data_IF_930883724802
#
_entry.id   IF_930883724802
#
_cell.length_a   1.000
_cell.length_b   1.000
_cell.length_c   1.000
_cell.angle_alpha   90.00
_cell.angle_beta   90.00
_cell.angle_gamma   90.00
#
_symmetry.space_group_name_H-M   'P 1'
#
loop_
_entity.id
_entity.type
_entity.pdbx_description
1 polymer ?
#
# COMPACT_ATOMS: atom_id res chain seq x y z
N UNK A 1 -5.84 21.74 -23.64
CA UNK A 1 -6.89 20.77 -24.67
C UNK A 1 -7.18 19.69 -22.93
N UNK A 2 -8.46 19.54 -22.53
CA UNK A 2 -8.39 18.37 -21.54
C UNK A 2 -8.61 17.28 -21.69
N UNK A 3 -7.99 16.29 -21.49
CA UNK A 3 -7.80 14.55 -21.80
C UNK A 3 -8.77 14.32 -21.01
N UNK A 4 -10.36 14.10 -20.77
CA UNK A 4 -11.18 13.11 -20.70
C UNK A 4 -11.51 12.02 -19.92
N UNK A 5 -11.81 11.88 -18.62
CA UNK A 5 -11.89 10.50 -18.10
C UNK A 5 -12.61 9.47 -18.48
N UNK A 6 -11.28 8.55 -19.01
CA UNK A 6 -11.76 7.46 -19.76
C UNK A 6 -11.94 6.42 -18.50
N UNK A 7 -13.17 6.27 -18.45
CA UNK A 7 -13.42 4.93 -17.55
C UNK A 7 -12.71 3.39 -17.41
N UNK A 8 -12.69 3.36 -16.30
CA UNK A 8 -12.57 2.45 -15.35
C UNK A 8 -13.89 1.77 -15.78
N UNK A 9 -14.43 0.97 -16.50
CA UNK A 9 -15.32 -0.13 -17.46
C UNK A 9 -15.11 -1.67 -16.54
N UNK A 10 -15.57 -1.68 -15.80
CA UNK A 10 -15.69 -3.36 -15.33
C UNK A 10 -16.02 -4.14 -16.06
N UNK A 11 -15.06 -4.58 -17.46
CA UNK A 11 -15.38 -5.90 -17.75
C UNK A 11 -15.47 -6.85 -16.93
N UNK A 12 -16.20 -7.74 -16.63
CA UNK A 12 -16.11 -9.35 -16.32
C UNK A 12 -16.08 -9.77 -14.61
N UNK A 13 -16.91 -10.63 -14.14
CA UNK A 13 -16.07 -11.36 -12.95
C UNK A 13 -14.63 -11.81 -12.96
N UNK A 14 -13.50 -11.05 -13.71
CA UNK A 14 -12.31 -11.42 -13.04
C UNK A 14 -11.77 -9.93 -12.61
N UNK A 15 -10.88 -10.02 -11.79
CA UNK A 15 -10.01 -9.26 -11.11
C UNK A 15 -10.62 -7.79 -11.23
N UNK A 16 -10.73 -6.90 -9.72
CA UNK A 16 -10.63 -5.37 -9.94
C UNK A 16 -9.24 -5.16 -10.92
N UNK A 17 -9.24 -4.07 -12.31
CA UNK A 17 -8.11 -3.79 -13.08
C UNK A 17 -7.79 -2.23 -12.14
N UNK A 18 -7.86 -1.96 -11.18
CA UNK A 18 -6.76 -1.03 -10.39
C UNK A 18 -5.50 -1.51 -9.58
N UNK A 19 -4.63 -1.14 -10.26
CA UNK A 19 -3.52 -1.57 -9.91
C UNK A 19 -3.25 -0.61 -8.03
N UNK A 20 -3.29 0.59 -8.58
CA UNK A 20 -2.56 1.97 -7.97
C UNK A 20 -4.12 2.45 -6.92
N UNK A 21 -4.60 2.47 -5.69
CA UNK A 21 -5.53 3.70 -5.78
C UNK A 21 -5.42 4.19 -5.39
N UNK A 22 -5.78 5.56 -4.99
CA UNK A 22 -5.55 6.74 -4.47
C UNK A 22 -6.68 7.52 -4.48
N UNK A 23 -7.32 7.95 -3.00
CA UNK A 23 -8.25 8.73 -2.06
C UNK A 23 -8.36 9.20 -0.81
N UNK A 24 -9.18 10.14 -0.83
CA UNK A 24 -8.97 10.36 0.71
C UNK A 24 -9.26 10.04 1.78
N UNK A 25 -8.34 9.54 2.84
CA UNK A 25 -8.49 9.12 3.63
C UNK A 25 -9.49 9.16 4.59
N UNK A 26 -10.56 10.08 4.15
CA UNK A 26 -12.04 10.03 5.12
C UNK A 26 -12.98 9.33 4.66
N UNK A 27 -12.75 9.43 3.21
CA UNK A 27 -13.94 8.77 2.20
C UNK A 27 -13.43 7.09 2.28
N UNK A 28 -11.56 6.41 2.36
CA UNK A 28 -11.54 5.27 2.65
C UNK A 28 -12.17 4.88 3.68
N UNK A 29 -12.41 4.90 4.86
CA UNK A 29 -12.27 4.75 6.26
C UNK A 29 -14.34 4.74 6.31
N UNK A 30 -15.06 5.73 5.51
CA UNK A 30 -16.55 5.77 5.47
C UNK A 30 -16.85 4.58 4.77
N UNK A 31 -16.02 4.33 3.98
CA UNK A 31 -16.42 3.17 2.43
C UNK A 31 -16.06 2.01 3.22
N UNK A 32 -15.03 1.65 4.09
CA UNK A 32 -14.76 0.46 4.34
C UNK A 32 -14.79 0.21 5.92
N UNK A 33 -15.92 0.79 6.22
CA UNK A 33 -15.73 0.84 8.10
C UNK A 33 -16.47 -0.65 8.58
N UNK A 34 -16.53 -1.98 7.78
CA UNK A 34 -16.56 -3.09 8.58
C UNK A 34 -15.03 -3.55 8.25
N UNK A 35 -14.24 -3.13 7.64
CA UNK A 35 -12.57 -3.29 8.06
C UNK A 35 -11.97 -2.33 8.64
N UNK A 36 -12.27 -0.95 9.01
CA UNK A 36 -11.33 -0.31 9.87
C UNK A 36 -12.31 0.74 10.83
N UNK A 37 -12.32 0.01 12.17
CA UNK A 37 -12.99 0.42 13.23
C UNK A 37 -12.51 1.50 14.22
N UNK A 38 -13.41 2.54 14.05
CA UNK A 38 -12.67 3.54 15.10
C UNK A 38 -13.15 3.40 16.46
N UNK A 39 -12.47 3.23 17.22
CA UNK A 39 -12.83 2.98 18.76
C UNK A 39 -12.63 4.69 19.28
N UNK A 40 -12.79 4.07 20.55
CA UNK A 40 -12.04 5.51 21.85
C UNK A 40 -10.98 5.87 22.03
N UNK A 41 -10.95 7.41 22.14
CA UNK A 41 -9.41 7.84 22.52
C UNK A 41 -8.19 7.78 20.71
N UNK A 42 -9.79 7.93 19.98
CA UNK A 42 -8.46 8.07 18.58
C UNK A 42 -7.86 6.69 18.08
N UNK A 43 -7.86 5.67 18.47
CA UNK A 43 -7.88 4.32 18.01
C UNK A 43 -8.43 3.96 16.73
N UNK A 44 -7.76 3.28 15.72
CA UNK A 44 -8.17 2.80 14.35
C UNK A 44 -7.80 1.31 14.79
N UNK A 45 -8.58 0.10 14.86
CA UNK A 45 -8.55 -1.21 14.57
C UNK A 45 -8.80 -1.58 12.74
N UNK A 46 -7.77 -2.21 12.62
CA UNK A 46 -8.19 -2.87 11.11
C UNK A 46 -8.45 -4.34 11.21
N UNK A 47 -9.61 -4.70 10.57
CA UNK A 47 -9.73 -6.08 10.94
C UNK A 47 -8.73 -6.53 9.78
N UNK A 48 -8.03 -7.54 10.29
CA UNK A 48 -7.20 -8.74 9.61
C UNK A 48 -7.76 -10.04 9.20
N UNK A 49 -9.27 -10.40 10.11
CA UNK A 49 -9.84 -11.48 10.24
C UNK A 49 -10.19 -12.16 8.66
N UNK A 50 -10.23 -13.40 8.30
CA UNK A 50 -10.68 -14.07 7.63
C UNK A 50 -9.82 -13.39 6.28
N UNK A 51 -10.33 -14.29 4.79
CA UNK A 51 -9.53 -13.72 3.46
C UNK A 51 -9.63 -12.67 2.57
N UNK A 52 -10.39 -12.10 3.15
CA UNK A 52 -10.76 -10.63 2.46
C UNK A 52 -9.73 -9.43 3.15
N UNK A 53 -10.51 -8.35 2.87
CA UNK A 53 -9.89 -7.07 3.34
C UNK A 53 -8.79 -6.56 3.10
N UNK A 54 -8.06 -5.44 3.95
CA UNK A 54 -6.82 -4.87 3.86
C UNK A 54 -5.85 -5.20 4.66
N UNK A 55 -4.54 -4.87 3.99
CA UNK A 55 -3.30 -5.02 5.04
C UNK A 55 -3.00 -3.37 5.59
N UNK A 56 -3.13 -2.89 6.40
CA UNK A 56 -2.50 -2.03 6.53
C UNK A 56 -0.72 -1.77 7.18
N UNK A 57 -0.03 -0.74 6.06
CA UNK A 57 1.53 -0.90 6.50
C UNK A 57 1.79 0.20 7.08
N UNK A 58 2.62 0.54 8.26
CA UNK A 58 2.25 1.75 8.97
C UNK A 58 3.39 1.46 10.62
N UNK A 59 4.01 2.18 11.24
CA UNK A 59 4.41 2.57 12.40
C UNK A 59 3.71 3.00 13.60
N UNK A 60 2.50 2.65 13.02
CA UNK A 60 1.67 2.74 14.92
C UNK A 60 0.97 3.79 14.89
N UNK A 61 0.82 4.54 13.93
CA UNK A 61 0.20 6.21 13.85
C UNK A 61 -0.18 6.42 12.60
N UNK A 62 -1.23 7.88 12.64
CA UNK A 62 -1.48 8.15 11.50
C UNK A 62 -2.09 9.58 11.87
N UNK A 63 -1.56 10.79 10.61
CA UNK A 63 -2.68 12.62 11.30
C UNK A 63 -3.95 11.82 10.21
N UNK A 64 -5.02 12.51 10.69
CA UNK A 64 -5.89 12.89 10.04
C UNK A 64 -7.00 14.08 10.48
N UNK A 65 -6.90 14.91 9.85
CA UNK A 65 -7.57 16.10 10.18
C UNK A 65 -6.81 17.02 11.59
N UNK A 66 -5.32 16.85 10.94
CA UNK A 66 -4.73 17.47 11.90
C UNK A 66 -4.52 17.09 13.30
N UNK A 67 -5.02 15.81 13.72
CA UNK A 67 -5.17 14.66 14.47
C UNK A 67 -4.16 13.43 14.46
N UNK A 68 -3.81 13.36 15.43
CA UNK A 68 -3.18 11.95 15.88
C UNK A 68 -4.01 10.90 16.03
N UNK A 69 -4.12 9.88 15.63
CA UNK A 69 -4.26 8.24 15.62
C UNK A 69 -3.34 7.73 15.16
N UNK A 70 -3.47 6.27 16.50
CA UNK A 70 -3.11 5.18 16.79
C UNK A 70 -3.54 3.87 16.19
N UNK A 71 -2.79 2.93 15.63
CA UNK A 71 -3.25 2.19 14.70
C UNK A 71 -3.09 1.02 15.46
N UNK A 72 -4.34 0.31 15.23
CA UNK A 72 -4.07 -1.40 16.29
C UNK A 72 -4.12 -2.13 14.53
N UNK A 73 -3.81 -3.66 14.74
CA UNK A 73 -3.37 -4.64 13.75
C UNK A 73 -3.18 -4.13 12.59
N UNK A 74 -1.91 -3.27 12.60
CA UNK A 74 -1.35 -2.75 10.96
C UNK A 74 0.70 -3.93 10.92
N UNK A 75 0.34 -4.50 9.46
CA UNK A 75 1.86 -5.00 9.86
C UNK A 75 2.79 -3.46 9.73
N UNK A 76 3.98 -3.80 10.49
CA UNK A 76 5.22 -3.02 10.55
C UNK A 76 5.81 -2.50 9.17
N UNK A 77 6.22 -1.36 9.11
CA UNK A 77 7.35 -0.57 7.91
C UNK A 77 8.20 -1.54 7.29
N UNK A 78 8.87 -1.80 8.99
CA UNK A 78 9.71 -2.91 9.21
C UNK A 78 9.84 -4.12 9.48
N UNK A 79 10.22 -4.96 8.55
CA UNK A 79 10.10 -6.36 9.23
C UNK A 79 11.23 -6.84 9.19
N UNK A 80 11.41 -8.22 10.44
CA UNK A 80 13.02 -8.79 10.55
C UNK A 80 12.40 -10.24 10.23
N UNK A 81 13.31 -10.99 9.39
CA UNK A 81 12.88 -12.09 9.51
C UNK A 81 14.00 -12.76 10.01
N UNK A 82 14.08 -13.86 10.66
CA UNK A 82 15.76 -14.82 10.78
C UNK A 82 15.86 -16.35 10.28
N UNK A 83 14.09 -16.76 9.82
CA UNK A 83 13.83 -17.94 8.98
C UNK A 83 13.34 -18.04 7.87
N UNK A 84 14.12 -19.20 7.06
CA UNK A 84 13.11 -19.54 5.61
C UNK A 84 11.33 -19.17 5.93
N UNK A 85 10.54 -19.77 6.96
CA UNK A 85 9.71 -20.16 7.06
C UNK A 85 8.97 -18.72 7.46
N UNK A 86 9.64 -18.04 8.26
CA UNK A 86 8.59 -16.77 8.72
C UNK A 86 8.62 -15.54 7.66
N UNK A 87 10.25 -15.64 6.45
CA UNK A 87 10.10 -15.13 4.85
C UNK A 87 9.27 -15.38 4.56
N UNK A 88 8.74 -16.77 4.22
CA UNK A 88 7.73 -17.05 3.19
C UNK A 88 6.13 -16.69 3.71
N UNK A 89 6.07 -17.18 4.96
CA UNK A 89 5.19 -16.05 6.03
C UNK A 89 4.72 -15.05 5.51
N UNK A 90 5.43 -14.53 5.73
CA UNK A 90 5.22 -12.84 5.51
C UNK A 90 5.30 -12.67 4.27
N UNK A 91 5.78 -13.38 2.96
CA UNK A 91 5.81 -13.21 1.50
C UNK A 91 3.86 -13.37 1.15
N UNK A 92 3.72 -14.34 2.00
CA UNK A 92 1.59 -14.91 1.69
C UNK A 92 1.56 -13.42 2.81
N UNK A 93 1.41 -13.32 3.89
CA UNK A 93 1.23 -11.95 4.34
C UNK A 93 0.89 -10.81 3.01
N UNK A 94 1.70 -10.09 2.90
CA UNK A 94 2.00 -9.05 2.00
C UNK A 94 0.89 -9.36 0.47
N UNK A 95 1.26 -10.75 -0.13
CA UNK A 95 0.63 -11.01 -1.25
C UNK A 95 -0.91 -11.67 -1.23
N UNK A 96 -1.47 -11.64 0.07
CA UNK A 96 -2.71 -12.24 0.45
C UNK A 96 -4.03 -11.24 0.09
N UNK A 97 -3.64 -9.91 0.79
CA UNK A 97 -4.27 -9.13 0.50
C UNK A 97 -3.93 -7.51 0.14
N UNK A 98 -4.53 -6.60 -0.54
CA UNK A 98 -4.32 -5.29 -0.91
C UNK A 98 -3.66 -4.96 0.14
N UNK A 99 -2.38 -4.08 0.11
CA UNK A 99 -2.29 -3.25 0.93
C UNK A 99 -2.50 -2.03 0.97
N UNK A 100 -2.82 -1.01 2.13
CA UNK A 100 -2.90 0.33 2.45
C UNK A 100 -1.65 1.08 2.96
N UNK A 101 -1.93 2.22 2.67
CA UNK A 101 -0.79 3.41 3.01
C UNK A 101 -1.43 4.80 3.76
N UNK A 102 -1.42 5.05 4.81
CA UNK A 102 -1.94 6.60 5.03
C UNK A 102 -1.13 7.54 4.77
N UNK A 103 -1.43 8.58 4.12
CA UNK A 103 -0.04 9.35 3.92
C UNK A 103 -0.77 10.48 4.03
N UNK A 104 -0.42 12.26 4.01
CA UNK A 104 -0.26 13.76 4.27
C UNK A 104 0.17 14.18 3.34
N UNK A 105 -0.02 14.62 2.32
CA UNK A 105 0.63 15.88 1.33
C UNK A 105 0.01 17.08 1.20
N UNK A 106 0.70 18.14 0.96
CA UNK A 106 0.56 19.47 1.07
C UNK A 106 0.37 19.48 -0.18
N UNK A 107 -1.61 20.42 0.09
CA UNK A 107 -2.15 21.13 -1.01
C UNK A 107 -1.96 22.72 -0.55
N UNK A 108 -1.62 22.81 -1.99
CA UNK A 108 -1.65 24.51 -2.18
C UNK A 108 -3.18 25.07 -2.54
N UNK A 109 -3.51 25.91 -1.39
CA UNK A 109 -5.06 26.24 -1.58
C UNK A 109 -4.70 27.43 -1.39
N UNK A 110 -5.28 28.64 -2.40
CA UNK A 110 -5.33 29.92 -2.24
C UNK A 110 -3.92 30.46 -1.84
N UNK A 111 -2.69 29.97 -1.99
CA UNK A 111 -1.58 30.22 -1.51
C UNK A 111 -0.98 29.98 -0.72
N UNK A 112 -1.97 29.39 0.11
CA UNK A 112 -1.50 28.46 1.65
C UNK A 112 -1.25 27.31 1.63
N UNK A 113 -0.15 26.69 2.37
CA UNK A 113 -0.55 24.85 2.08
C UNK A 113 -1.24 24.11 3.24
N UNK A 114 -2.09 23.89 2.62
CA UNK A 114 -2.96 22.74 3.70
C UNK A 114 -2.48 21.33 3.17
N UNK A 115 -2.68 20.30 4.72
CA UNK A 115 -2.43 18.70 4.69
C UNK A 115 -3.75 18.50 4.22
N UNK A 116 -3.61 17.29 3.33
CA UNK A 116 -4.63 16.42 2.96
C UNK A 116 -4.18 15.03 2.80
N UNK A 117 -5.38 14.42 3.93
CA UNK A 117 -4.79 12.73 4.55
C UNK A 117 -5.58 12.06 3.02
N UNK A 118 -4.82 11.03 2.88
CA UNK A 118 -5.09 9.94 1.66
C UNK A 118 -5.09 8.67 1.84
N UNK A 119 -5.88 7.73 1.60
CA UNK A 119 -5.40 6.64 1.71
C UNK A 119 -4.44 5.95 0.23
N UNK A 120 -3.52 5.22 0.30
CA UNK A 120 -3.10 4.60 -0.93
C UNK A 120 -2.69 3.22 -0.84
N UNK A 121 -3.64 2.80 -2.05
CA UNK A 121 -4.01 1.38 -1.96
C UNK A 121 -3.02 0.40 -3.32
N UNK A 122 -2.54 -0.54 -2.81
CA UNK A 122 -1.30 -1.00 -4.07
C UNK A 122 -2.63 -2.54 -3.93
N UNK A 123 -3.26 -2.97 -5.39
CA UNK A 123 -3.74 -4.02 -5.09
C UNK A 123 -3.21 -5.52 -5.61
N UNK A 124 -2.66 -6.12 -4.56
CA UNK A 124 -1.30 -7.04 -4.62
C UNK A 124 -2.57 -8.46 -5.20
N UNK A 125 -3.63 -8.32 -5.37
CA UNK A 125 -4.36 -9.41 -5.68
C UNK A 125 -4.37 -8.94 -7.65
N UNK A 126 -4.24 -7.77 -7.98
CA UNK A 126 -3.94 -7.71 -9.81
C UNK A 126 -2.91 -7.95 -9.85
N UNK A 127 -2.66 -9.09 -11.16
CA UNK A 127 -1.86 -9.94 -11.98
C UNK A 127 -0.10 -9.02 -11.59
N UNK A 128 -0.43 -8.13 -12.43
CA UNK A 128 1.05 -7.63 -12.72
C UNK A 128 1.61 -6.76 -11.05
N UNK A 129 0.81 -6.75 -10.63
CA UNK A 129 1.75 -5.80 -9.08
C UNK A 129 1.67 -7.37 -8.30
N UNK A 130 1.19 -8.18 -8.43
CA UNK A 130 1.33 -9.41 -7.21
C UNK A 130 2.51 -10.24 -8.01
N UNK A 131 2.84 -10.33 -9.28
CA UNK A 131 4.11 -10.45 -10.40
C UNK A 131 5.50 -9.87 -9.78
N UNK A 132 5.01 -8.37 -9.85
CA UNK A 132 5.83 -7.70 -9.28
C UNK A 132 7.19 -7.67 -7.64
N UNK A 133 5.98 -8.12 -7.23
CA UNK A 133 6.26 -8.04 -6.10
C UNK A 133 6.52 -9.57 -5.41
N UNK A 134 6.31 -10.57 -5.76
CA UNK A 134 7.09 -12.06 -5.45
C UNK A 134 8.33 -11.92 -6.75
N UNK A 135 8.33 -11.55 -7.92
CA UNK A 135 9.56 -11.69 -8.50
C UNK A 135 10.54 -11.45 -7.84
N UNK A 136 10.25 -10.37 -7.21
CA UNK A 136 11.38 -9.17 -7.14
C UNK A 136 11.60 -9.81 -5.59
N UNK A 137 10.84 -10.49 -4.74
CA UNK A 137 11.13 -11.20 -3.44
C UNK A 137 11.48 -12.69 -3.50
N UNK A 138 11.39 -13.47 -4.96
CA UNK A 138 12.33 -14.62 -5.46
C UNK A 138 13.17 -14.43 -5.76
N UNK A 139 14.12 -13.45 -6.83
CA UNK A 139 15.23 -12.79 -6.75
C UNK A 139 15.84 -12.88 -5.54
N UNK A 140 15.10 -12.34 -4.76
CA UNK A 140 15.99 -11.87 -3.15
C UNK A 140 16.58 -13.17 -2.77
N UNK A 141 16.09 -14.21 -2.47
CA UNK A 141 15.91 -15.50 -2.14
C UNK A 141 16.95 -16.62 -3.07
N UNK A 142 16.54 -15.92 -4.79
CA UNK A 142 17.52 -16.96 -4.97
C UNK A 142 19.32 -16.58 -5.07
N UNK A 143 19.38 -15.36 -4.52
CA UNK A 143 20.59 -14.89 -4.27
C UNK A 143 21.04 -15.35 -2.71
N UNK A 144 20.56 -16.00 -2.11
CA UNK A 144 20.78 -16.32 -0.54
C UNK A 144 21.18 -18.07 -0.39
N UNK A 145 23.00 -17.61 -0.41
CA UNK A 145 24.39 -18.26 0.08
C UNK A 145 24.66 -18.11 1.49
N UNK A 146 24.11 -17.89 2.76
CA UNK A 146 24.61 -17.70 4.03
C UNK A 146 24.46 -15.92 4.42
N UNK A 147 24.00 -15.06 3.82
CA UNK A 147 23.90 -13.41 4.23
C UNK A 147 23.08 -13.05 4.24
N UNK A 148 22.85 -11.84 5.14
CA UNK A 148 21.56 -11.33 5.45
C UNK A 148 21.13 -10.18 4.97
N UNK A 149 20.08 -9.73 4.25
CA UNK A 149 19.81 -8.71 2.97
C UNK A 149 19.03 -8.19 3.44
N UNK A 150 18.76 -6.76 3.17
CA UNK A 150 17.89 -5.59 3.34
C UNK A 150 16.53 -5.62 1.30
N UNK A 151 15.26 -5.75 1.63
CA UNK A 151 14.45 -5.81 0.41
C UNK A 151 13.26 -4.03 0.76
N UNK A 152 13.96 -3.89 0.07
CA UNK A 152 12.92 -2.41 0.31
C UNK A 152 11.20 -1.88 -0.84
N UNK A 153 10.58 -1.75 -0.13
CA UNK A 153 9.73 -1.61 -1.39
C UNK A 153 9.01 -0.42 -1.09
N UNK A 154 9.16 0.39 -2.41
CA UNK A 154 8.55 2.05 -2.80
C UNK A 154 7.25 2.45 -3.77
N UNK A 155 6.80 2.80 -3.13
CA UNK A 155 5.24 3.28 -3.68
C UNK A 155 5.66 4.78 -4.05
N UNK A 156 6.78 5.46 -3.53
CA UNK A 156 6.97 7.04 -3.49
C UNK A 156 6.77 7.68 -4.99
N UNK A 157 7.39 7.01 -6.06
CA UNK A 157 7.39 7.53 -7.45
C UNK A 157 5.91 7.58 -7.80
N UNK A 158 5.48 6.40 -7.88
CA UNK A 158 3.80 6.57 -8.34
C UNK A 158 3.46 7.74 -7.85
N UNK A 159 3.59 8.11 -6.18
CA UNK A 159 2.67 8.99 -6.32
C UNK A 159 2.95 10.20 -6.19
N UNK A 160 4.59 10.13 -6.19
CA UNK A 160 4.85 11.71 -6.49
C UNK A 160 4.41 12.23 -7.62
N UNK A 161 5.13 11.39 -9.01
CA UNK A 161 4.22 11.70 -10.02
C UNK A 161 2.61 11.78 -10.25
N UNK A 162 2.22 11.30 -9.64
CA UNK A 162 0.57 11.46 -9.69
C UNK A 162 0.50 13.18 -8.84
N UNK A 163 0.82 13.22 -8.18
CA UNK A 163 0.13 14.73 -7.42
C UNK A 163 1.24 15.46 -7.89
N UNK A 164 2.25 15.76 -8.26
CA UNK A 164 3.45 16.63 -9.37
C UNK A 164 2.38 16.95 -10.33
N UNK A 165 1.65 15.80 -10.90
CA UNK A 165 0.91 16.37 -11.72
C UNK A 165 -0.74 16.85 -11.93
N UNK A 166 -1.02 17.09 -10.69
CA UNK A 166 -1.96 17.70 -10.41
C UNK A 166 -1.90 19.55 -9.92
N UNK A 167 -3.13 19.76 -10.32
CA UNK A 167 -2.86 21.46 -9.73
C UNK A 167 -3.20 21.56 -8.22
N UNK A 168 -2.94 22.52 -7.72
CA UNK A 168 -3.09 22.77 -6.31
C UNK A 168 -2.43 22.01 -5.66
N UNK A 169 -1.04 21.07 -5.90
CA UNK A 169 -0.39 20.49 -5.02
C UNK A 169 1.22 20.63 -4.97
N UNK A 170 2.04 20.84 -4.26
CA UNK A 170 3.38 20.68 -4.57
C UNK A 170 4.27 20.06 -4.89
N UNK A 171 5.37 20.57 -6.29
CA UNK A 171 5.99 19.56 -6.97
C UNK A 171 6.73 18.49 -6.12
N UNK A 172 7.67 19.01 -5.48
CA UNK A 172 8.38 18.20 -4.13
C UNK A 172 7.73 17.91 -2.50
N UNK A 173 7.00 17.33 -2.83
CA UNK A 173 6.33 16.40 -1.08
C UNK A 173 7.18 15.66 -0.90
N UNK A 174 7.81 15.64 0.20
CA UNK A 174 8.12 14.45 0.87
C UNK A 174 7.01 13.45 0.85
N UNK A 175 6.85 12.32 0.78
CA UNK A 175 6.36 11.37 1.08
C UNK A 175 6.17 10.19 1.68
N UNK A 176 6.43 10.67 2.62
CA UNK A 176 6.94 9.49 3.81
C UNK A 176 6.02 8.32 4.09
N UNK A 177 6.33 7.11 4.56
CA UNK A 177 5.22 6.27 5.03
C UNK A 177 4.90 5.14 3.34
N UNK A 178 5.40 5.71 2.55
CA UNK A 178 4.93 4.70 0.77
C UNK A 178 6.18 3.83 0.65
N UNK A 179 6.66 3.36 1.87
CA UNK A 179 8.23 2.64 1.90
C UNK A 179 7.93 1.48 3.18
N UNK A 180 8.66 0.30 2.62
CA UNK A 180 8.70 -0.90 3.86
C UNK A 180 9.51 -1.96 3.15
N UNK A 181 9.56 -2.08 4.12
CA UNK A 181 11.16 -3.12 4.04
C UNK A 181 11.17 -4.29 4.94
N UNK A 182 11.23 -5.41 4.32
CA UNK A 182 11.96 -6.92 4.68
C UNK A 182 13.82 -7.25 4.75
N UNK A 183 13.71 -7.27 5.89
CA UNK A 183 15.27 -7.53 6.40
C UNK A 183 15.34 -9.09 6.69
N UNK A 184 16.22 -9.76 6.24
CA UNK A 184 16.73 -11.03 6.68
C UNK A 184 17.92 -10.97 7.29
N UNK A 185 17.73 -11.52 8.18
CA UNK A 185 19.32 -12.02 8.85
C UNK A 185 19.90 -13.23 9.13
N UNK A 186 20.90 -13.46 9.00
CA UNK A 186 21.04 -15.09 9.17
C UNK A 186 22.52 -14.85 10.21
N UNK A 187 22.19 -15.76 10.99
CA UNK A 187 23.48 -16.17 11.89
C UNK A 187 24.95 -16.45 12.06
N UNK A 188 24.99 -15.82 10.33
CA UNK A 188 26.67 -15.79 9.93
C UNK A 188 27.43 -14.93 10.65
N UNK A 189 28.19 -15.47 11.58
CA UNK A 189 29.28 -14.78 12.05
C UNK A 189 30.61 -13.86 11.21
N UNK A 190 30.09 -13.78 10.11
CA UNK A 190 30.86 -13.36 9.02
C UNK A 190 29.87 -12.51 8.32
N UNK A 191 28.99 -11.54 8.46
CA UNK A 191 28.25 -10.81 7.87
C UNK A 191 29.09 -9.53 7.06
N UNK A 192 30.16 -9.03 6.84
CA UNK A 192 30.97 -8.30 6.22
C UNK A 192 30.35 -7.73 5.02
N UNK A 193 29.19 -8.27 4.31
CA UNK A 193 28.96 -7.87 2.86
C UNK A 193 27.51 -6.88 3.57
N UNK A 194 26.71 -7.40 4.37
CA UNK A 194 25.76 -6.91 5.05
C UNK A 194 26.39 -5.37 6.33
N UNK A 195 26.91 -5.23 6.86
CA UNK A 195 27.78 -4.30 7.62
C UNK A 195 28.20 -3.37 6.12
N UNK A 196 28.49 -3.71 4.99
CA UNK A 196 29.53 -2.74 4.03
C UNK A 196 27.82 -2.23 3.02
N UNK A 197 26.99 -2.77 3.56
CA UNK A 197 25.56 -1.98 3.01
C UNK A 197 25.55 -2.94 1.74
N UNK A 198 26.13 -3.84 0.98
CA UNK A 198 25.99 -4.24 -0.54
C UNK A 198 24.55 -4.91 -0.72
N UNK A 199 24.09 -5.26 0.69
CA UNK A 199 22.57 -6.80 0.33
C UNK A 199 21.84 -5.53 0.28
N UNK A 200 21.74 -4.61 -0.04
CA UNK A 200 20.47 -3.94 -0.27
C UNK A 200 19.66 -3.83 -1.75
N UNK A 201 18.39 -4.45 -1.29
CA UNK A 201 17.70 -4.59 -3.07
C UNK A 201 16.54 -3.90 -2.96
N UNK A 202 16.15 -3.14 -3.80
CA UNK A 202 14.97 -2.02 -3.79
C UNK A 202 14.15 -2.33 -4.95
N UNK A 203 12.73 -2.41 -4.81
CA UNK A 203 11.81 -2.80 -5.98
C UNK A 203 11.42 -1.55 -5.79
N UNK A 204 11.26 -0.65 -6.51
CA UNK A 204 10.31 0.27 -6.98
C UNK A 204 8.98 -0.32 -7.85
N UNK A 205 7.83 -0.04 -7.16
CA UNK A 205 6.59 -0.75 -7.73
C UNK A 205 6.30 0.27 -9.34
N UNK A 206 5.54 -0.18 -10.20
CA UNK A 206 5.09 0.32 -11.21
C UNK A 206 4.30 0.36 -11.31
N UNK A 207 3.57 1.10 -11.64
CA UNK A 207 1.59 0.81 -11.96
C UNK A 207 1.07 2.22 -12.14
N UNK A 208 -0.21 2.22 -13.05
CA UNK A 208 -1.06 3.47 -13.19
C UNK A 208 -1.72 3.48 -11.65
N UNK A 209 -1.69 5.14 -11.28
CA UNK A 209 -2.17 5.72 -10.16
C UNK A 209 -3.79 6.08 -10.35
N UNK A 210 -4.85 5.25 -9.88
CA UNK A 210 -6.02 5.82 -9.79
C UNK A 210 -6.70 6.73 -9.14
N UNK A 211 -7.38 7.78 -9.30
CA UNK A 211 -8.14 8.86 -8.38
C UNK A 211 -9.40 8.52 -8.10
N UNK A 212 -9.69 7.81 -6.93
CA UNK A 212 -10.87 7.21 -6.25
C UNK A 212 -11.56 8.54 -6.13
N UNK A 213 -12.60 9.27 -6.75
CA UNK A 213 -13.57 10.43 -6.20
C UNK A 213 -14.30 10.19 -6.23
N UNK A 214 -15.10 10.90 -4.60
CA UNK A 214 -15.90 10.38 -4.21
C UNK A 214 -17.42 11.47 -4.32
N UNK A 215 -17.12 12.51 -5.25
CA UNK A 215 -17.97 13.82 -5.21
C UNK A 215 -19.39 13.81 -6.11
N UNK A 216 -19.46 12.47 -6.15
CA UNK A 216 -21.54 12.00 -6.08
C UNK A 216 -21.79 10.85 -5.56
N UNK A 217 -22.98 11.12 -5.36
CA UNK A 217 -23.24 9.52 -4.86
C UNK A 217 -23.34 8.41 -5.73
N UNK A 218 -23.08 8.51 -6.95
CA UNK A 218 -23.21 7.32 -8.01
C UNK A 218 -21.57 7.44 -8.30
N UNK A 219 -21.03 8.46 -8.24
CA UNK A 219 -19.02 8.13 -7.97
C UNK A 219 -19.08 7.23 -6.98
N UNK A 220 -19.57 7.59 -5.51
CA UNK A 220 -19.44 6.86 -4.28
C UNK A 220 -19.82 5.22 -4.23
N UNK A 221 -20.74 5.02 -4.53
CA UNK A 221 -21.28 3.81 -5.05
C UNK A 221 -20.27 3.07 -5.73
N UNK A 222 -19.81 3.34 -7.27
CA UNK A 222 -19.01 2.60 -7.78
C UNK A 222 -17.37 2.61 -7.30
N UNK A 223 -17.15 3.55 -6.08
CA UNK A 223 -15.81 3.67 -5.35
C UNK A 223 -15.90 2.27 -4.62
N UNK A 224 -16.90 2.23 -3.66
CA UNK A 224 -17.63 0.95 -2.85
C UNK A 224 -17.42 0.00 -3.62
N UNK A 225 -18.04 -0.04 -5.04
CA UNK A 225 -17.81 -1.41 -5.18
C UNK A 225 -16.88 -2.21 -5.98
N UNK A 226 -16.25 -0.93 -6.32
CA UNK A 226 -14.17 -1.40 -6.89
C UNK A 226 -13.43 -1.81 -5.37
N UNK A 227 -13.38 -0.75 -4.29
CA UNK A 227 -12.95 -1.68 -3.33
C UNK A 227 -13.67 -3.13 -2.80
N UNK A 228 -14.64 -3.12 -2.56
CA UNK A 228 -15.36 -4.16 -2.03
C UNK A 228 -14.48 -5.62 -3.24
N UNK A 229 -14.62 -5.59 -4.31
CA UNK A 229 -13.89 -6.36 -5.38
C UNK A 229 -12.85 -6.50 -4.80
N UNK A 230 -11.82 -4.84 -4.82
CA UNK A 230 -10.32 -5.58 -4.42
C UNK A 230 -9.71 -6.30 -2.97
N UNK A 231 -11.12 -6.22 -2.45
CA UNK A 231 -11.00 -6.77 -1.01
C UNK A 231 -11.34 -8.47 -0.74
N UNK A 232 -12.31 -8.21 -1.66
CA UNK A 232 -12.92 -10.28 -2.24
C UNK A 232 -11.16 -10.86 -2.28
N UNK A 233 -11.90 -11.99 -1.24
CA UNK A 233 -10.82 -13.17 -1.51
C UNK A 233 -10.51 -13.39 -2.92
N UNK A 234 -9.14 -13.78 -3.25
CA UNK A 234 -8.90 -14.64 -5.00
C UNK A 234 -9.98 -16.24 -4.38
N UNK A 235 -11.35 -16.09 -4.91
CA UNK A 235 -11.59 -17.53 -5.11
C UNK A 235 -10.85 -18.28 -6.76
N UNK A 236 -10.30 -19.17 -6.26
CA UNK A 236 -9.44 -20.34 -6.45
C UNK A 236 -10.74 -20.72 -7.78
N UNK A 237 -11.08 -20.81 -9.14
CA UNK A 237 -12.00 -21.59 -9.64
C UNK A 237 -11.68 -23.06 -9.82
N UNK A 238 -12.24 -23.95 -9.08
CA UNK A 238 -12.53 -25.19 -8.90
C UNK A 238 -12.01 -26.00 -7.07
N UNK A 239 -12.47 -25.38 -6.09
CA UNK A 239 -12.85 -26.06 -5.11
C UNK A 239 -14.31 -26.92 -5.05
#
# INVERSE_FOLDING_TARGET
>A
SVLSSSSAVLPTNSTCNCQVGILPLRNFLALMADDFKEGPGRVLTVNTEGPGGFMLISDGGFSMDGQHHTLVNYLPRKYVTRSLPEYTQYREAITSKPLAFFITVKAMRHGTPEDQDFAVLLNTRHPNMRHQLIKAMDNVIASISGESYVFEVSLENIVKDFFSSKEGYAKDIPLPGLRFTLQYETDALFDIAYWLGYNKRALVIKGTPAYLTCSSEEKRTRVKQLLEKMKEELVRPGS
#
